data_IF_328060971260
#
_entry.id   IF_328060971260
#
_cell.length_a   1.000
_cell.length_b   1.000
_cell.length_c   1.000
_cell.angle_alpha   90.00
_cell.angle_beta   90.00
_cell.angle_gamma   90.00
#
_symmetry.space_group_name_H-M   'P 1'
#
loop_
_entity.id
_entity.type
_entity.pdbx_description
1 polymer ?
#
# COMPACT_ATOMS: atom_id res chain seq x y z
N UNK A 1 9.65 1.68 7.30
CA UNK A 1 8.99 0.11 8.58
C UNK A 1 8.62 0.52 9.32
N UNK A 2 8.57 2.16 9.92
CA UNK A 2 7.51 1.62 11.17
C UNK A 2 6.43 2.45 11.10
N UNK A 3 5.71 3.38 10.23
CA UNK A 3 5.00 3.05 9.47
C UNK A 3 3.56 2.47 8.74
N UNK A 4 4.55 1.69 7.98
CA UNK A 4 4.02 0.21 7.67
C UNK A 4 3.63 -0.53 8.97
N UNK A 5 4.41 -0.86 9.50
CA UNK A 5 3.85 -1.74 11.13
C UNK A 5 2.88 -0.93 11.52
N UNK A 6 2.93 0.47 11.95
CA UNK A 6 1.96 1.06 12.97
C UNK A 6 0.52 0.78 12.05
N UNK A 7 0.69 0.94 10.19
CA UNK A 7 -0.91 0.57 9.81
C UNK A 7 -1.27 -0.61 9.53
N UNK A 8 -0.60 -1.72 9.69
CA UNK A 8 -0.40 -2.85 9.78
C UNK A 8 -1.38 -3.70 10.99
N UNK A 9 -1.07 -2.30 12.38
CA UNK A 9 -1.68 -3.07 13.19
C UNK A 9 -2.93 -1.56 13.50
N UNK A 10 -2.99 -0.72 13.06
CA UNK A 10 -3.92 0.00 13.22
C UNK A 10 -5.09 0.14 12.01
N UNK A 11 -4.80 -0.17 11.10
CA UNK A 11 -5.15 -0.22 9.86
C UNK A 11 -5.80 1.46 9.13
N UNK A 12 -5.21 2.54 9.72
CA UNK A 12 -4.93 3.17 9.48
C UNK A 12 -4.06 3.32 8.04
N UNK A 13 -5.11 4.26 6.83
CA UNK A 13 -3.81 4.06 5.83
C UNK A 13 -2.69 5.02 5.35
N UNK A 14 -1.36 4.74 5.31
CA UNK A 14 -0.49 5.55 5.53
C UNK A 14 -0.20 6.32 4.44
N UNK A 15 -0.98 6.80 3.27
CA UNK A 15 -0.98 7.12 2.39
C UNK A 15 -0.68 7.10 0.83
N UNK A 16 -1.51 6.90 0.07
CA UNK A 16 -0.77 6.12 -1.26
C UNK A 16 0.85 6.61 -1.79
N UNK A 17 1.16 7.75 -1.35
CA UNK A 17 2.66 8.45 -1.83
C UNK A 17 3.80 7.90 -0.86
N UNK A 18 3.04 7.35 -0.03
CA UNK A 18 4.06 6.47 1.27
C UNK A 18 4.50 5.41 0.75
N UNK A 19 3.11 4.63 0.50
CA UNK A 19 3.22 3.30 -0.16
C UNK A 19 3.87 3.11 -1.55
N UNK A 20 4.04 3.90 -2.67
CA UNK A 20 4.42 3.98 -3.63
C UNK A 20 6.26 3.93 -3.87
N UNK A 21 6.59 4.50 -2.51
CA UNK A 21 7.96 5.04 -2.33
C UNK A 21 8.03 3.90 -1.67
N UNK A 22 7.82 3.46 -0.73
CA UNK A 22 8.28 1.85 -0.43
C UNK A 22 7.88 0.63 -1.33
N UNK A 23 6.91 0.73 -2.38
CA UNK A 23 6.92 -0.24 -3.47
C UNK A 23 7.86 -0.40 -4.25
N UNK A 24 8.99 1.46 -4.28
CA UNK A 24 9.70 1.38 -5.48
C UNK A 24 11.62 1.11 -4.84
N UNK A 25 11.30 1.16 -2.97
CA UNK A 25 12.63 0.92 -2.28
C UNK A 25 13.19 -0.95 -2.14
N UNK A 26 12.05 -1.45 -2.08
CA UNK A 26 12.93 -2.81 -1.89
C UNK A 26 11.76 -3.55 -2.01
N UNK A 27 12.21 -5.00 -2.74
CA UNK A 27 11.29 -5.75 -3.24
C UNK A 27 10.46 -6.79 -1.80
N UNK A 28 10.99 -6.56 -1.04
CA UNK A 28 10.25 -7.10 0.52
C UNK A 28 9.37 -6.48 1.03
N UNK A 29 9.60 -4.97 0.88
CA UNK A 29 8.11 -4.05 1.28
C UNK A 29 6.72 -3.98 0.54
N UNK A 30 7.48 -4.74 -1.27
CA UNK A 30 5.87 -5.23 -1.46
C UNK A 30 5.24 -6.30 -1.43
N UNK A 31 6.21 -6.95 -0.55
CA UNK A 31 5.62 -8.23 -0.55
C UNK A 31 4.61 -7.80 1.36
N UNK A 32 5.00 -6.62 1.81
CA UNK A 32 4.27 -6.33 3.26
C UNK A 32 2.83 -5.73 2.41
N UNK A 33 3.22 -4.50 1.84
CA UNK A 33 2.12 -4.16 1.21
C UNK A 33 1.10 -4.40 0.28
N UNK A 34 1.29 -6.22 -0.63
CA UNK A 34 0.59 -6.79 -0.97
C UNK A 34 -0.23 -7.13 0.33
N UNK A 35 0.46 -7.68 1.63
CA UNK A 35 -0.31 -8.10 2.76
C UNK A 35 -1.29 -7.38 2.95
N UNK A 36 -0.96 -5.79 3.34
CA UNK A 36 -1.74 -4.87 3.83
C UNK A 36 -3.09 -4.29 2.91
N UNK A 37 -2.48 -4.28 1.65
CA UNK A 37 -3.78 -4.01 0.69
C UNK A 37 -4.77 -5.61 0.85
N UNK A 38 -4.60 -6.50 0.81
CA UNK A 38 -5.40 -7.36 0.75
C UNK A 38 -6.58 -7.69 2.28
N UNK A 39 -5.60 -7.20 3.36
CA UNK A 39 -6.02 -6.68 5.00
C UNK A 39 -7.08 -5.31 4.57
N UNK A 40 -6.70 -5.04 3.74
CA UNK A 40 -7.62 -3.31 4.15
C UNK A 40 -7.80 -2.77 2.71
N UNK A 41 -9.17 -3.57 1.92
CA UNK A 41 -9.16 -3.24 0.29
C UNK A 41 -9.99 -2.10 0.77
N UNK A 42 -10.99 -1.41 1.64
CA UNK A 42 -11.22 0.30 1.85
C UNK A 42 -9.94 1.18 1.59
N UNK A 43 -9.01 1.05 1.48
CA UNK A 43 -7.73 2.21 1.10
C UNK A 43 -7.57 3.01 -0.29
N UNK A 44 -8.69 1.64 -0.96
CA UNK A 44 -9.04 2.21 -2.74
C UNK A 44 -7.37 1.85 -3.44
N UNK A 45 -6.18 1.07 -3.16
CA UNK A 45 -5.51 0.96 -3.83
C UNK A 45 -4.96 -0.34 -3.85
N UNK A 46 -5.18 -0.69 -5.26
CA UNK A 46 -4.92 -1.83 -6.27
C UNK A 46 -3.36 -2.21 -7.11
N UNK A 47 -3.06 -3.13 -7.05
CA UNK A 47 -2.03 -3.49 -8.05
C UNK A 47 -2.02 -4.12 -9.46
N UNK A 48 -2.06 -3.58 -10.30
CA UNK A 48 -2.27 -3.68 -11.69
C UNK A 48 -0.50 -3.60 -12.25
N UNK A 49 -0.67 -4.36 -13.27
CA UNK A 49 0.70 -4.79 -13.50
C UNK A 49 2.16 -4.43 -13.19
N UNK A 50 2.03 -4.55 -11.90
CA UNK A 50 3.07 -4.90 -10.57
C UNK A 50 2.93 -3.25 -10.35
N UNK A 51 2.43 -2.18 -10.55
CA UNK A 51 2.48 -0.81 -9.98
C UNK A 51 1.06 -0.81 -8.78
N UNK A 52 1.37 0.41 -8.38
CA UNK A 52 0.13 0.79 -7.32
C UNK A 52 -0.31 1.73 -7.84
N UNK A 53 -1.69 1.52 -7.63
CA UNK A 53 -2.83 2.33 -8.36
C UNK A 53 -3.60 2.84 -7.39
N UNK A 54 -4.42 4.07 -7.72
CA UNK A 54 -5.30 4.73 -6.60
C UNK A 54 -6.63 4.94 -7.31
N UNK A 55 -7.45 4.61 -6.43
CA UNK A 55 -8.91 4.05 -6.86
C UNK A 55 -9.29 5.23 -7.32
N UNK A 56 -9.00 6.02 -6.93
CA UNK A 56 -9.64 8.05 -7.39
C UNK A 56 -9.15 8.72 -8.95
N UNK A 57 -8.03 7.07 -9.20
CA UNK A 57 -7.46 7.76 -10.84
C UNK A 57 -8.48 7.34 -11.62
N UNK A 58 -9.63 6.76 -11.41
CA UNK A 58 -10.62 5.94 -12.41
C UNK A 58 -11.94 6.66 -12.15
N UNK A 59 -12.08 8.01 -11.77
CA UNK A 59 -12.76 8.68 -11.65
C UNK A 59 -13.17 10.04 -12.55
#
# INVERSE_FOLDING_TARGET
MQKLKAAGNSGQNPGFEYLQECWSDDPALQIVIKKLLAKYPQWGVAIVDGMLIEWSDFN
#
